data_IF_409359056477
#
_entry.id   IF_409359056477
#
_cell.length_a   1.000
_cell.length_b   1.000
_cell.length_c   1.000
_cell.angle_alpha   90.00
_cell.angle_beta   90.00
_cell.angle_gamma   90.00
#
_symmetry.space_group_name_H-M   'P 1'
#
loop_
_entity.id
_entity.type
_entity.pdbx_description
1 polymer ?
#
# COMPACT_ATOMS: atom_id res chain seq x y z
N UNK A 1 9.80 11.60 -3.50
CA UNK A 1 9.95 11.09 -4.99
C UNK A 1 10.51 11.77 -5.97
N UNK A 2 9.81 13.62 -5.73
CA UNK A 2 11.07 14.59 -6.82
C UNK A 2 12.27 14.41 -6.44
N UNK A 3 13.06 14.09 -5.41
CA UNK A 3 13.99 13.91 -5.15
C UNK A 3 14.79 12.96 -5.73
N UNK A 4 14.41 11.76 -6.09
CA UNK A 4 15.02 10.75 -5.93
C UNK A 4 14.80 10.73 -7.75
N UNK A 5 13.68 10.86 -8.07
CA UNK A 5 13.43 11.29 -9.85
C UNK A 5 14.37 12.16 -10.66
N UNK A 6 14.69 13.33 -9.81
CA UNK A 6 16.04 14.06 -9.87
C UNK A 6 16.72 13.70 -10.19
N UNK A 7 17.47 13.44 -8.70
CA UNK A 7 18.98 12.50 -8.57
C UNK A 7 18.96 11.06 -9.31
N UNK A 8 18.61 10.30 -9.58
CA UNK A 8 18.56 8.75 -10.04
C UNK A 8 17.96 8.59 -11.42
N UNK A 9 16.86 9.39 -12.17
CA UNK A 9 15.98 9.09 -13.03
C UNK A 9 16.59 8.90 -14.69
N UNK A 10 17.80 9.74 -14.91
CA UNK A 10 19.03 9.37 -15.96
C UNK A 10 19.68 8.12 -16.01
N UNK A 11 19.49 6.84 -14.81
CA UNK A 11 19.77 5.75 -14.80
C UNK A 11 18.58 4.69 -14.58
N UNK A 12 17.87 5.39 -13.91
CA UNK A 12 16.57 4.68 -13.37
C UNK A 12 15.19 4.67 -14.24
N UNK A 13 14.98 3.71 -15.19
CA UNK A 13 13.64 3.89 -16.09
C UNK A 13 12.21 2.97 -15.79
N UNK A 14 12.59 2.32 -14.11
CA UNK A 14 11.62 1.85 -13.86
C UNK A 14 11.58 1.89 -12.43
N UNK A 15 10.07 2.50 -12.04
CA UNK A 15 9.62 3.26 -10.46
C UNK A 15 9.14 2.36 -9.83
N UNK A 16 8.77 1.84 -8.87
CA UNK A 16 7.82 1.63 -7.54
C UNK A 16 7.40 2.61 -6.70
N UNK A 17 6.31 3.12 -6.93
CA UNK A 17 5.76 3.77 -5.80
C UNK A 17 5.61 3.57 -4.12
N UNK A 18 4.92 2.48 -3.72
CA UNK A 18 4.50 1.52 -2.37
C UNK A 18 4.55 0.11 -2.65
N UNK A 19 5.54 -0.70 -1.91
CA UNK A 19 4.96 -1.62 -1.98
C UNK A 19 4.35 -2.08 -0.86
N UNK A 20 3.47 -2.96 -1.64
CA UNK A 20 2.41 -3.78 -1.41
C UNK A 20 1.34 -3.25 -0.89
N UNK A 21 0.38 -2.72 -1.81
CA UNK A 21 -0.65 -1.87 -0.55
C UNK A 21 -1.88 -2.31 0.56
N UNK A 22 -1.93 -3.50 0.23
CA UNK A 22 -2.56 -4.22 1.44
C UNK A 22 -1.36 -4.15 2.78
N UNK A 23 -0.46 -4.40 3.03
CA UNK A 23 0.34 -5.32 3.85
C UNK A 23 0.16 -3.59 5.26
N UNK A 24 0.41 -2.69 4.77
CA UNK A 24 0.81 -1.60 5.73
C UNK A 24 -0.88 -1.32 6.57
N UNK A 25 -2.00 -1.48 5.65
CA UNK A 25 -2.97 -0.68 6.70
C UNK A 25 -3.71 -2.26 7.69
N UNK A 26 -3.55 -3.30 6.52
CA UNK A 26 -4.07 -4.22 7.61
C UNK A 26 -3.11 -5.04 8.80
N UNK A 27 -1.73 -4.69 8.30
CA UNK A 27 -0.92 -5.15 9.68
C UNK A 27 -0.26 -4.30 10.28
N UNK A 28 0.18 -3.06 9.91
CA UNK A 28 0.56 -1.64 10.34
C UNK A 28 -0.78 -1.39 11.73
N UNK A 29 -2.18 -1.44 10.98
CA UNK A 29 -3.15 -0.43 11.85
C UNK A 29 -4.51 -1.05 12.13
N UNK A 30 -4.24 -2.78 11.70
CA UNK A 30 -5.67 -3.52 12.16
C UNK A 30 -4.90 -4.52 12.70
N UNK A 31 -3.66 -5.30 12.77
CA UNK A 31 -3.22 -6.22 13.80
C UNK A 31 -2.19 -5.92 14.38
N UNK A 32 -1.53 -5.32 14.12
CA UNK A 32 -0.84 -4.37 14.98
C UNK A 32 0.73 -5.28 15.04
N UNK A 33 0.80 -5.90 13.94
CA UNK A 33 2.14 -7.16 13.74
C UNK A 33 3.03 -6.44 12.89
N UNK A 34 3.10 -5.37 12.17
CA UNK A 34 4.16 -4.51 11.72
C UNK A 34 4.42 -2.99 12.14
N UNK A 35 5.22 -2.65 11.68
CA UNK A 35 5.36 -1.11 11.74
C UNK A 35 4.12 -0.01 11.39
N UNK A 36 3.42 0.61 11.78
CA UNK A 36 3.69 1.37 13.40
C UNK A 36 3.44 0.34 14.41
N UNK A 37 2.97 -0.62 14.39
CA UNK A 37 2.34 -1.54 15.24
C UNK A 37 0.80 -0.79 16.49
N UNK A 38 -0.24 -0.66 15.54
CA UNK A 38 -1.65 0.23 15.78
C UNK A 38 -2.31 -0.75 15.60
N UNK A 39 -3.18 -0.78 17.01
CA UNK A 39 -4.67 -1.93 16.73
C UNK A 39 -5.78 -1.60 17.52
N UNK A 40 -6.85 -1.76 17.58
CA UNK A 40 -7.67 -1.83 18.68
C UNK A 40 -7.10 -2.68 19.94
N UNK A 41 -7.44 -2.08 21.15
CA UNK A 41 -7.17 -2.42 22.53
C UNK A 41 -7.64 -3.99 22.76
N UNK A 42 -8.22 -4.22 22.15
CA UNK A 42 -9.02 -5.76 22.36
C UNK A 42 -8.23 -6.61 21.47
N UNK A 43 -7.79 -6.29 20.48
CA UNK A 43 -6.52 -7.11 19.52
C UNK A 43 -5.61 -7.55 19.77
N UNK A 44 -4.74 -6.73 20.47
CA UNK A 44 -3.53 -7.14 20.65
C UNK A 44 -3.34 -5.41 22.05
N UNK A 45 -3.01 -6.04 23.24
CA UNK A 45 -3.23 -5.11 24.87
C UNK A 45 -0.89 -4.50 24.61
N UNK A 46 -0.54 -5.14 23.45
CA UNK A 46 0.70 -4.57 23.26
C UNK A 46 0.99 -3.08 22.49
N UNK A 47 -0.49 -2.97 21.35
CA UNK A 47 -0.76 -1.75 20.78
C UNK A 47 -0.81 -0.71 21.57
N UNK A 48 -0.15 0.47 21.40
CA UNK A 48 0.33 1.80 21.89
C UNK A 48 -0.68 2.82 21.39
N UNK A 49 -1.84 2.19 21.02
CA UNK A 49 -3.00 3.04 20.40
C UNK A 49 -3.61 2.25 19.09
N UNK A 50 -4.78 2.76 18.28
CA UNK A 50 -5.38 2.62 17.19
C UNK A 50 -6.66 2.02 17.39
N UNK A 51 -7.16 2.02 16.16
CA UNK A 51 -8.58 1.54 15.62
C UNK A 51 -8.77 0.65 14.36
N UNK A 52 -8.33 -0.72 14.66
CA UNK A 52 -8.45 -1.82 13.89
C UNK A 52 -9.67 -1.48 12.83
N UNK A 53 -11.28 -1.33 13.48
CA UNK A 53 -12.16 -1.10 12.22
C UNK A 53 -12.19 0.42 10.79
N UNK A 54 -11.00 1.36 11.40
CA UNK A 54 -10.90 2.43 10.83
C UNK A 54 -10.22 2.96 10.35
N UNK A 55 -8.72 2.55 10.99
CA UNK A 55 -7.66 2.85 10.33
C UNK A 55 -7.01 2.30 9.12
N UNK A 56 -7.46 1.06 8.95
CA UNK A 56 -6.57 0.25 7.94
C UNK A 56 -7.05 1.45 6.45
N UNK A 57 -8.41 1.60 6.67
CA UNK A 57 -9.48 2.32 5.43
C UNK A 57 -8.59 3.63 5.60
N UNK A 58 -8.26 4.19 6.19
CA UNK A 58 -7.74 5.85 6.44
C UNK A 58 -6.57 6.05 5.70
N UNK A 59 -5.50 4.64 6.06
CA UNK A 59 -3.92 4.32 5.89
C UNK A 59 -4.20 3.76 4.54
N UNK A 60 -5.06 3.05 3.53
CA UNK A 60 -4.82 2.52 2.88
C UNK A 60 -5.22 3.88 1.43
N UNK A 61 -6.73 4.45 1.75
CA UNK A 61 -6.81 5.71 1.22
C UNK A 61 -6.01 6.85 0.69
N UNK A 62 -5.24 7.24 2.02
CA UNK A 62 -3.72 8.14 1.94
C UNK A 62 -2.68 7.08 1.20
N UNK A 63 -2.33 6.02 1.06
CA UNK A 63 -1.41 5.42 0.21
C UNK A 63 -2.06 5.50 -1.28
N UNK A 64 -3.57 5.80 -1.53
CA UNK A 64 -3.52 5.54 -2.82
C UNK A 64 -3.56 7.30 -3.57
N UNK A 65 -3.99 8.25 -2.36
CA UNK A 65 -3.70 9.85 -2.63
C UNK A 65 -1.71 10.06 -2.98
N UNK A 66 -1.29 9.43 -2.21
CA UNK A 66 0.65 9.53 -2.40
C UNK A 66 0.35 8.84 -3.47
N UNK A 67 0.11 7.35 -3.99
CA UNK A 67 0.66 7.07 -5.32
C UNK A 67 0.07 8.44 -6.52
N UNK A 68 -0.98 8.50 -5.48
CA UNK A 68 -1.48 9.57 -7.43
C UNK A 68 -0.61 10.61 -7.86
N UNK A 69 -0.29 10.67 -6.71
CA UNK A 69 0.36 12.19 -6.42
C UNK A 69 1.80 12.10 -7.00
N UNK A 70 2.27 11.05 -6.71
CA UNK A 70 3.63 11.09 -6.94
C UNK A 70 3.82 10.37 -8.52
N UNK A 71 2.96 9.79 -8.72
CA UNK A 71 2.72 8.86 -10.60
C UNK A 71 2.49 10.55 -11.25
N UNK A 72 1.42 11.69 -10.59
CA UNK A 72 1.37 12.55 -11.41
C UNK A 72 2.42 13.25 -11.85
N UNK A 73 3.12 13.31 -10.77
CA UNK A 73 4.12 14.65 -10.79
C UNK A 73 5.46 14.09 -11.49
N UNK A 74 5.49 12.72 -11.56
CA UNK A 74 6.58 11.69 -12.73
C UNK A 74 6.05 12.26 -14.17
N UNK A 75 4.85 11.82 -14.40
CA UNK A 75 4.47 11.59 -15.67
C UNK A 75 4.08 13.40 -16.17
N UNK A 76 3.76 14.39 -15.16
CA UNK A 76 3.83 15.72 -15.92
C UNK A 76 5.39 16.21 -15.92
N UNK A 77 6.01 16.66 -14.66
CA UNK A 77 7.48 17.27 -14.53
C UNK A 77 8.40 16.06 -15.22
N UNK A 78 8.81 14.66 -14.95
CA UNK A 78 9.95 14.05 -15.67
C UNK A 78 9.59 12.76 -16.72
N UNK A 79 8.57 13.18 -17.25
CA UNK A 79 8.22 12.73 -18.60
C UNK A 79 9.35 13.10 -19.71
N UNK A 80 10.16 13.21 -19.83
CA UNK A 80 10.96 13.68 -20.62
C UNK A 80 12.08 12.22 -19.98
N UNK A 81 12.08 12.12 -18.84
CA UNK A 81 13.17 10.48 -18.31
C UNK A 81 12.68 8.98 -19.28
N UNK A 82 11.52 9.27 -19.40
CA UNK A 82 10.33 7.71 -20.58
C UNK A 82 10.56 7.14 -20.08
N UNK A 83 10.70 7.12 -18.83
CA UNK A 83 10.90 5.83 -17.91
C UNK A 83 9.08 5.15 -17.61
N UNK A 84 8.66 4.23 -17.20
CA UNK A 84 7.58 3.49 -15.93
C UNK A 84 7.53 4.07 -14.85
N UNK A 85 6.55 4.03 -14.28
CA UNK A 85 5.90 4.11 -12.37
C UNK A 85 4.49 3.14 -12.55
N UNK A 86 4.74 2.84 -11.38
CA UNK A 86 3.55 1.95 -11.18
C UNK A 86 3.27 1.70 -9.47
N UNK A 87 2.30 1.45 -8.34
CA UNK A 87 3.03 0.38 -7.46
C UNK A 87 2.54 -1.16 -7.55
N UNK A 88 2.90 -1.84 -6.67
CA UNK A 88 3.14 -3.17 -6.48
C UNK A 88 2.11 -3.52 -5.31
N UNK A 89 1.45 -4.64 -6.16
CA UNK A 89 0.17 -5.03 -5.69
C UNK A 89 0.78 -6.42 -4.85
N UNK A 90 -0.01 -6.97 -3.42
CA UNK A 90 0.56 -7.81 -2.64
C UNK A 90 -0.69 -8.87 -3.31
N UNK A 91 -0.53 -9.94 -4.35
CA UNK A 91 -1.30 -10.64 -5.15
C UNK A 91 -1.94 -12.05 -4.25
N UNK A 92 -3.06 -12.61 -3.73
CA UNK A 92 -3.32 -13.48 -3.66
C UNK A 92 -4.51 -14.43 -4.88
N UNK A 93 -3.88 -15.50 -4.90
CA UNK A 93 -5.34 -16.53 -5.71
C UNK A 93 -5.95 -17.18 -4.75
N UNK A 94 -7.84 -16.74 -4.73
CA UNK A 94 -8.31 -17.61 -3.98
C UNK A 94 -9.07 -18.62 -4.71
N UNK A 95 -9.69 -19.57 -3.95
CA UNK A 95 -10.71 -20.75 -4.30
C UNK A 95 -11.70 -20.90 -3.12
N UNK A 96 -12.74 -21.35 -3.60
CA UNK A 96 -13.59 -21.80 -2.76
C UNK A 96 -13.47 -22.65 -1.71
N UNK A 97 -13.74 -22.52 -0.70
CA UNK A 97 -13.67 -23.41 0.51
C UNK A 97 -14.06 -24.89 0.50
N UNK A 98 -15.45 -24.78 -0.50
CA UNK A 98 -16.33 -25.95 -0.63
C UNK A 98 -17.20 -25.52 -2.52
N UNK A 99 -16.91 -26.05 -3.21
CA UNK A 99 -16.65 -25.68 -4.98
C UNK A 99 -18.43 -25.78 -4.82
N UNK A 100 -18.73 -27.27 -3.60
CA UNK A 100 -20.62 -27.17 -3.58
C UNK A 100 -21.43 -26.28 -3.04
N UNK A 101 -20.61 -25.53 -2.25
CA UNK A 101 -21.67 -24.47 -1.65
C UNK A 101 -21.84 -22.90 -2.32
N UNK A 102 -22.91 -22.55 -2.52
CA UNK A 102 -22.90 -21.53 -3.19
C UNK A 102 -22.04 -19.99 -2.62
N UNK A 103 -22.04 -19.78 -1.08
CA UNK A 103 -21.60 -18.79 -0.30
C UNK A 103 -20.35 -18.87 -0.40
N UNK A 104 -19.49 -20.01 -0.92
CA UNK A 104 -17.85 -20.55 -0.87
C UNK A 104 -17.47 -19.84 -2.51
N UNK A 105 -18.55 -19.57 -2.99
CA UNK A 105 -18.09 -19.31 -4.51
C UNK A 105 -18.04 -17.47 -4.86
#
# INVERSE_FOLDING_TARGET
ADLCFKQFGGKVSSWITINQLYTVPTRGYALGTDAPGRCSPKVDHRCYGGNSSTEPYMVAHNQLLAHAAVVDLYRTKYKFQQGKIGPVMITRWFLPYDESDPACV
#
